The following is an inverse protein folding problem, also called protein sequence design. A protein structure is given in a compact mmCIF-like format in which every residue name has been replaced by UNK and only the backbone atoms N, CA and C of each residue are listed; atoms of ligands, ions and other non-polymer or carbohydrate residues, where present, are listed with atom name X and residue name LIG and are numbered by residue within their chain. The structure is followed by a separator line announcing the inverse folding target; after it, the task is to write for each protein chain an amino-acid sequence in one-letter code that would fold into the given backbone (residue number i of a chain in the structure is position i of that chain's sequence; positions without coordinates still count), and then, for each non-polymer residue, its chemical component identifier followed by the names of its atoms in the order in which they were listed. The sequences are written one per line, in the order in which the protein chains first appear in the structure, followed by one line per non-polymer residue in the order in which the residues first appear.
data_IF_287752776251
#
_entry.id   IF_287752776251
#
_cell.length_a   1.000
_cell.length_b   1.000
_cell.length_c   1.000
_cell.angle_alpha   90.00
_cell.angle_beta   90.00
_cell.angle_gamma   90.00
#
_symmetry.space_group_name_H-M   'P 1'
#
loop_
_entity.id
_entity.type
_entity.pdbx_description
1 polymer ?
#
# COMPACT_ATOMS: atom_id res chain seq x y z
N UNK A 1 -0.44 51.09 -34.22
CA UNK A 1 0.17 49.55 -34.43
C UNK A 1 0.45 49.31 -32.73
N UNK A 2 -0.72 48.50 -32.32
CA UNK A 2 -1.15 47.13 -32.34
C UNK A 2 -1.00 47.62 -30.20
N UNK A 3 -2.21 47.36 -29.75
CA UNK A 3 -2.99 45.68 -29.82
C UNK A 3 -2.49 44.87 -28.97
N UNK A 4 -3.11 44.58 -28.00
CA UNK A 4 -3.07 43.30 -27.10
C UNK A 4 -1.49 42.66 -26.28
N UNK A 5 -1.64 42.55 -24.86
CA UNK A 5 -2.38 41.84 -24.49
C UNK A 5 -2.31 41.54 -22.80
N UNK A 6 -2.81 41.94 -21.89
CA UNK A 6 -3.30 40.77 -21.15
C UNK A 6 -3.19 39.68 -21.14
N UNK A 7 -2.71 38.59 -20.51
CA UNK A 7 -2.10 37.44 -20.25
C UNK A 7 -1.75 36.71 -18.80
N UNK A 8 -2.75 36.60 -18.08
CA UNK A 8 -2.52 36.16 -17.15
C UNK A 8 -2.61 34.59 -16.86
N UNK A 9 -1.24 34.21 -17.13
CA UNK A 9 -0.94 32.17 -17.10
C UNK A 9 0.50 32.03 -17.06
N UNK A 10 1.11 32.23 -16.13
CA UNK A 10 2.46 31.31 -15.92
C UNK A 10 1.67 30.04 -15.51
N UNK A 11 2.51 29.06 -16.37
CA UNK A 11 2.10 27.99 -16.64
C UNK A 11 2.58 26.79 -14.90
N UNK A 12 2.21 27.50 -13.98
CA UNK A 12 2.69 26.44 -12.83
C UNK A 12 1.38 25.76 -11.82
N UNK A 13 0.81 25.15 -13.26
CA UNK A 13 -0.01 24.31 -12.94
C UNK A 13 -0.62 22.95 -14.20
N UNK A 14 0.43 22.68 -14.46
CA UNK A 14 0.30 21.43 -15.30
C UNK A 14 1.49 20.30 -15.30
N UNK A 15 1.07 20.03 -14.08
CA UNK A 15 2.34 19.13 -13.77
C UNK A 15 1.57 18.09 -12.07
N UNK A 16 0.51 18.26 -12.12
CA UNK A 16 -0.91 17.29 -11.26
C UNK A 16 -1.50 16.91 -11.94
N UNK A 17 -1.49 16.02 -13.40
CA UNK A 17 -2.73 15.63 -14.23
C UNK A 17 -1.98 14.20 -14.88
N UNK A 18 -1.09 13.84 -14.79
CA UNK A 18 -1.28 11.95 -14.86
C UNK A 18 -2.26 11.28 -14.15
N UNK A 19 -3.21 11.51 -14.68
CA UNK A 19 -4.30 10.91 -16.11
C UNK A 19 -3.80 9.45 -16.01
N UNK A 20 -4.13 8.57 -15.04
CA UNK A 20 -4.57 7.26 -14.89
C UNK A 20 -5.20 7.11 -15.82
N UNK A 21 -4.52 6.11 -16.93
CA UNK A 21 -4.51 5.81 -17.80
C UNK A 21 -6.00 4.99 -17.36
N UNK A 22 -7.52 5.81 -17.95
CA UNK A 22 -8.28 5.17 -18.45
C UNK A 22 -8.05 4.94 -19.63
N UNK A 23 -7.49 3.89 -20.24
CA UNK A 23 -8.00 3.35 -21.85
C UNK A 23 -9.32 2.83 -21.47
N UNK A 24 -10.03 4.19 -22.47
CA UNK A 24 -11.71 4.09 -23.03
C UNK A 24 -11.18 2.86 -23.97
N UNK A 25 -11.44 1.68 -23.52
CA UNK A 25 -11.98 0.95 -23.86
C UNK A 25 -13.91 1.03 -24.17
N UNK A 26 -13.89 1.46 -25.34
CA UNK A 26 -15.35 1.56 -25.89
C UNK A 26 -15.82 0.24 -25.85
N UNK A 27 -16.15 0.04 -24.54
CA UNK A 27 -17.72 -0.94 -24.62
C UNK A 27 -18.85 -0.10 -24.74
N UNK A 28 -19.16 -0.98 -26.15
CA UNK A 28 -19.87 -0.99 -27.11
C UNK A 28 -21.38 -1.83 -26.12
N UNK A 29 -21.61 -1.10 -25.46
CA UNK A 29 -22.76 -1.57 -24.58
C UNK A 29 -24.65 -1.57 -24.79
N UNK A 30 -24.31 -2.59 -26.02
CA UNK A 30 -26.12 -2.51 -26.48
C UNK A 30 -26.49 -3.51 -25.39
N UNK A 31 -26.83 -3.43 -24.05
CA UNK A 31 -27.35 -4.27 -23.12
C UNK A 31 -28.31 -4.41 -23.37
N UNK A 32 -29.08 -4.74 -23.98
CA UNK A 32 -30.95 -4.90 -24.28
C UNK A 32 -31.40 -5.00 -22.76
N UNK A 33 -31.34 -5.18 -21.79
CA UNK A 33 -32.08 -5.13 -20.51
C UNK A 33 -31.45 -4.32 -19.52
N UNK A 34 -31.41 -3.06 -19.55
CA UNK A 34 -31.34 -1.89 -18.49
C UNK A 34 -30.85 -2.39 -17.37
N UNK A 35 -28.76 -2.76 -17.05
CA UNK A 35 -27.77 -2.90 -15.94
C UNK A 35 -27.49 -1.82 -16.12
N UNK A 36 -28.45 -0.92 -15.80
CA UNK A 36 -27.81 0.73 -15.49
C UNK A 36 -26.77 0.87 -14.47
N UNK A 37 -25.75 1.06 -14.98
CA UNK A 37 -24.40 1.28 -14.50
C UNK A 37 -24.07 1.90 -13.07
N UNK A 38 -25.42 1.66 -12.17
CA UNK A 38 -25.11 1.26 -10.50
C UNK A 38 -24.96 0.23 -9.64
N UNK A 39 -25.65 -0.87 -11.23
CA UNK A 39 -24.98 -1.85 -10.58
C UNK A 39 -23.73 -2.52 -10.40
N UNK A 40 -23.00 -2.21 -11.86
CA UNK A 40 -21.64 -2.48 -11.85
C UNK A 40 -21.01 -1.84 -10.99
N UNK A 41 -21.19 -0.61 -10.57
CA UNK A 41 -20.69 0.44 -9.54
C UNK A 41 -20.37 -0.53 -8.28
N UNK A 42 -21.94 -0.83 -8.09
CA UNK A 42 -22.20 -1.91 -6.61
C UNK A 42 -21.22 -3.06 -6.47
N UNK A 43 -21.13 -4.13 -7.69
CA UNK A 43 -20.30 -5.30 -7.80
C UNK A 43 -18.91 -4.53 -7.64
N UNK A 44 -18.50 -3.51 -8.08
CA UNK A 44 -17.13 -2.84 -8.03
C UNK A 44 -16.43 -2.73 -6.79
N UNK A 45 -17.70 -2.04 -5.55
CA UNK A 45 -17.31 -1.90 -4.51
C UNK A 45 -17.95 -2.71 -3.66
N UNK A 46 -18.85 -4.10 -3.62
CA UNK A 46 -18.90 -5.06 -3.38
C UNK A 46 -17.56 -6.32 -3.25
N UNK A 47 -17.51 -6.46 -4.44
CA UNK A 47 -16.12 -6.45 -4.84
C UNK A 47 -14.43 -6.58 -4.05
N UNK A 48 -14.52 -5.29 -4.01
CA UNK A 48 -13.56 -4.36 -3.43
C UNK A 48 -13.26 -4.88 -1.89
N UNK A 49 -14.64 -4.83 -1.16
CA UNK A 49 -14.98 -4.85 0.26
C UNK A 49 -14.74 -6.53 0.21
N UNK A 50 -15.39 -7.16 -0.22
CA UNK A 50 -14.65 -8.87 0.11
C UNK A 50 -13.89 -9.53 -0.43
N UNK A 51 -13.10 -8.83 -1.54
CA UNK A 51 -11.70 -8.92 -1.19
C UNK A 51 -10.87 -8.69 -0.45
N UNK A 52 -10.47 -7.75 0.35
CA UNK A 52 -10.08 -7.35 1.48
C UNK A 52 -10.46 -8.05 2.61
N UNK A 53 -11.95 -8.16 3.19
CA UNK A 53 -12.07 -9.27 4.45
C UNK A 53 -11.25 -10.98 3.33
N UNK A 54 -11.17 -11.53 2.67
CA UNK A 54 -10.59 -12.47 2.31
C UNK A 54 -9.58 -12.17 2.68
N UNK A 55 -8.44 -11.37 1.97
CA UNK A 55 -7.21 -10.97 1.98
C UNK A 55 -6.80 -10.96 3.85
N UNK A 56 -7.97 -10.37 4.49
CA UNK A 56 -7.56 -9.99 5.86
C UNK A 56 -7.61 -11.48 7.13
N UNK A 57 -8.30 -12.36 6.47
CA UNK A 57 -8.42 -13.61 7.24
C UNK A 57 -7.52 -14.29 7.05
N UNK A 58 -6.79 -14.20 5.89
CA UNK A 58 -5.80 -15.01 5.18
C UNK A 58 -4.56 -14.87 5.58
N UNK A 59 -4.17 -13.30 5.43
CA UNK A 59 -2.85 -12.64 6.03
C UNK A 59 -2.89 -12.72 7.43
N UNK A 60 -4.18 -13.06 8.14
CA UNK A 60 -4.34 -12.58 9.84
C UNK A 60 -4.60 -14.34 10.01
N UNK A 61 -4.63 -15.28 9.60
CA UNK A 61 -4.34 -16.62 9.70
C UNK A 61 -2.98 -17.34 9.57
N UNK A 62 -2.12 -16.36 8.41
CA UNK A 62 -1.10 -16.60 8.50
C UNK A 62 0.09 -16.48 9.31
N UNK A 63 -0.69 -14.62 9.90
CA UNK A 63 0.48 -14.09 10.93
C UNK A 63 0.05 -14.50 12.30
N UNK A 64 -0.90 -15.27 12.42
CA UNK A 64 -1.57 -16.11 13.66
C UNK A 64 -0.25 -17.29 13.76
N UNK A 65 -0.16 -17.62 13.13
CA UNK A 65 0.60 -19.42 12.83
C UNK A 65 2.28 -19.14 12.93
N UNK A 66 2.72 -18.44 12.87
CA UNK A 66 4.10 -17.65 12.35
C UNK A 66 3.95 -17.24 14.15
N UNK A 67 3.09 -16.19 14.46
CA UNK A 67 3.47 -15.65 15.80
C UNK A 67 2.98 -16.79 17.21
N UNK A 68 2.26 -17.95 16.94
CA UNK A 68 2.12 -19.09 17.87
C UNK A 68 3.67 -20.19 18.06
N UNK A 69 3.82 -20.02 16.73
CA UNK A 69 5.26 -20.46 16.56
C UNK A 69 6.91 -19.69 16.85
N UNK A 70 6.66 -18.53 16.89
CA UNK A 70 7.45 -17.77 17.31
C UNK A 70 7.43 -17.85 18.98
N UNK A 71 5.97 -17.56 19.49
CA UNK A 71 6.04 -17.88 20.86
C UNK A 71 6.09 -18.68 21.96
N UNK A 72 6.10 -20.00 21.01
CA UNK A 72 6.69 -20.89 21.95
C UNK A 72 7.83 -21.27 21.82
N UNK A 73 8.83 -20.67 20.52
CA UNK A 73 10.35 -20.17 20.59
C UNK A 73 11.16 -19.20 21.42
N UNK A 74 10.39 -18.13 21.71
CA UNK A 74 10.48 -17.41 22.90
C UNK A 74 10.78 -17.98 23.82
N UNK A 75 9.62 -18.05 24.51
CA UNK A 75 9.41 -18.78 25.91
C UNK A 75 10.89 -20.07 25.99
N UNK A 76 10.69 -20.73 25.12
CA UNK A 76 11.74 -22.04 25.59
C UNK A 76 13.07 -21.25 25.44
N UNK A 77 13.78 -20.49 25.05
CA UNK A 77 15.31 -19.61 24.74
C UNK A 77 14.91 -18.09 25.33
N UNK A 78 14.86 -17.78 26.55
CA UNK A 78 14.92 -15.98 26.28
C UNK A 78 15.78 -15.27 26.13
N UNK A 79 16.30 -14.61 24.57
CA UNK A 79 17.28 -14.30 24.97
C UNK A 79 17.06 -12.89 24.33
N UNK A 80 17.79 -11.33 25.09
CA UNK A 80 18.15 -10.56 25.13
C UNK A 80 18.07 -9.65 23.44
N UNK A 81 18.63 -10.49 22.49
CA UNK A 81 18.87 -9.91 21.27
C UNK A 81 18.02 -10.05 19.73
N UNK A 82 16.60 -9.74 20.61
CA UNK A 82 15.27 -8.98 20.25
C UNK A 82 15.65 -10.42 18.48
N UNK A 83 14.47 -9.93 17.90
CA UNK A 83 13.80 -10.96 16.64
C UNK A 83 14.75 -11.74 15.57
N UNK A 84 16.03 -10.30 15.28
CA UNK A 84 17.16 -11.15 14.74
C UNK A 84 17.73 -12.03 15.34
N UNK A 85 18.11 -11.78 16.48
CA UNK A 85 18.79 -12.87 17.48
C UNK A 85 18.26 -13.82 17.26
N UNK A 86 16.53 -14.27 17.80
CA UNK A 86 16.01 -15.48 17.20
C UNK A 86 16.55 -16.31 15.84
N UNK A 87 16.57 -15.48 14.97
CA UNK A 87 16.80 -16.20 13.79
C UNK A 87 18.23 -16.37 13.00
N UNK A 88 18.92 -15.90 13.93
CA UNK A 88 20.43 -16.33 13.91
C UNK A 88 20.98 -17.63 14.52
N UNK A 89 20.02 -17.94 15.85
CA UNK A 89 20.01 -18.88 16.70
C UNK A 89 19.67 -20.07 16.08
N UNK A 90 18.43 -20.04 15.47
CA UNK A 90 17.46 -20.89 15.11
C UNK A 90 17.59 -21.29 13.80
N UNK A 91 17.87 -20.68 12.69
CA UNK A 91 18.27 -21.05 11.14
C UNK A 91 19.04 -21.02 10.73
N UNK A 92 20.03 -19.65 10.71
CA UNK A 92 20.96 -19.64 9.97
C UNK A 92 21.88 -17.81 10.71
N UNK A 93 22.61 -17.78 10.79
CA UNK A 93 23.63 -16.53 10.62
C UNK A 93 23.05 -15.64 9.76
N UNK A 94 23.01 -16.41 8.52
CA UNK A 94 22.76 -15.12 7.41
C UNK A 94 21.66 -15.08 7.45
N UNK A 95 20.60 -15.84 7.83
CA UNK A 95 19.45 -15.51 7.62
C UNK A 95 19.09 -14.33 9.28
N UNK A 96 19.89 -13.81 10.39
CA UNK A 96 19.51 -13.18 10.93
C UNK A 96 20.06 -11.95 10.16
N UNK A 97 21.14 -11.94 9.81
CA UNK A 97 21.50 -10.77 9.14
C UNK A 97 20.35 -10.06 7.87
N UNK A 98 19.98 -10.93 7.28
CA UNK A 98 18.65 -10.56 6.03
C UNK A 98 17.43 -10.03 6.52
N UNK A 99 17.15 -10.63 7.52
CA UNK A 99 16.11 -10.39 8.79
C UNK A 99 16.29 -8.74 9.18
N UNK A 100 17.44 -8.71 9.78
CA UNK A 100 18.00 -7.07 10.25
C UNK A 100 17.52 -6.37 8.87
N UNK A 101 18.40 -6.39 7.89
CA UNK A 101 18.33 -5.18 6.77
C UNK A 101 17.15 -5.22 6.22
N UNK A 102 15.48 -6.47 6.62
CA UNK A 102 14.39 -5.99 6.01
C UNK A 102 13.61 -5.55 7.09
N UNK A 103 14.19 -5.80 8.10
CA UNK A 103 13.24 -4.32 8.88
C UNK A 103 14.06 -3.24 8.84
N UNK A 104 15.29 -2.37 8.90
CA UNK A 104 15.88 -1.44 8.24
C UNK A 104 15.43 -0.90 7.47
N UNK A 105 14.72 -1.45 6.24
CA UNK A 105 14.21 -0.76 5.14
C UNK A 105 12.92 -0.45 5.06
N UNK A 106 11.84 -1.88 5.84
CA UNK A 106 10.45 -0.88 6.74
C UNK A 106 10.57 0.02 7.15
N UNK A 107 11.21 0.03 8.21
CA UNK A 107 11.33 1.47 8.83
C UNK A 107 11.34 2.54 8.28
N UNK A 108 12.90 2.63 7.50
CA UNK A 108 13.64 4.02 6.78
C UNK A 108 12.12 4.25 5.52
N UNK A 109 11.29 3.51 4.81
CA UNK A 109 10.53 4.15 4.06
C UNK A 109 9.00 4.29 4.87
N UNK A 110 9.09 3.55 5.83
CA UNK A 110 7.84 4.33 6.97
C UNK A 110 8.33 5.75 7.07
N UNK A 111 9.40 5.76 7.75
CA UNK A 111 10.07 6.93 8.40
C UNK A 111 9.70 8.09 7.07
N UNK A 112 10.58 7.84 6.21
CA UNK A 112 10.38 8.71 5.24
C UNK A 112 8.70 9.20 4.70
N UNK A 113 7.95 7.86 4.57
CA UNK A 113 6.39 8.14 4.42
C UNK A 113 5.72 9.55 5.62
N UNK A 114 6.15 8.89 6.58
CA UNK A 114 5.61 10.14 7.97
C UNK A 114 6.32 11.25 7.72
N UNK A 115 7.72 11.80 7.50
CA UNK A 115 7.70 12.89 6.98
C UNK A 115 7.20 13.61 5.75
N UNK A 116 6.49 12.86 4.41
CA UNK A 116 5.91 13.33 3.83
C UNK A 116 4.57 13.53 3.89
N UNK A 117 3.67 13.12 5.04
CA UNK A 117 2.65 13.07 6.00
C UNK A 117 2.89 14.53 6.51
N UNK A 118 4.03 14.43 7.51
CA UNK A 118 4.04 15.94 8.07
C UNK A 118 4.02 17.28 7.10
N UNK A 119 4.56 17.42 6.09
CA UNK A 119 4.79 18.12 5.03
C UNK A 119 3.59 18.30 4.72
N UNK A 120 2.90 17.53 3.95
CA UNK A 120 0.92 18.27 3.72
C UNK A 120 0.68 18.38 5.07
N UNK A 121 0.35 18.18 6.13
CA UNK A 121 -0.05 18.82 7.70
C UNK A 121 0.59 19.82 7.73
N UNK A 122 2.01 20.21 7.26
CA UNK A 122 2.52 21.94 7.75
C UNK A 122 1.98 22.75 6.42
N UNK A 123 1.28 22.24 5.05
CA UNK A 123 1.29 23.08 4.62
C UNK A 123 -0.89 23.45 4.33
N UNK A 124 -0.90 22.75 5.23
CA UNK A 124 -2.62 22.89 5.26
C UNK A 124 -2.93 23.70 6.37
#
# INVERSE_FOLDING_TARGET
MASVADRPDSPEGRASAEGQQTSSVEVQTDLKRGLKMRHVNVFAIAGSIGSILIIYCILGSCVYTVMTAFAEMAIFAPMNKGFSGYATRFVDPALGFATGWNYFFGYSVLLANNLTATGLIMKY
#
